data_IF_598921585415
#
_entry.id   IF_598921585415
#
_cell.length_a   1.000
_cell.length_b   1.000
_cell.length_c   1.000
_cell.angle_alpha   90.00
_cell.angle_beta   90.00
_cell.angle_gamma   90.00
#
_symmetry.space_group_name_H-M   'P 1'
#
loop_
_entity.id
_entity.type
_entity.pdbx_description
1 polymer ?
#
# COMPACT_ATOMS: atom_id res chain seq x y z
N UNK A 1 -39.57 21.23 -22.72
CA UNK A 1 -39.33 20.33 -21.47
C UNK A 1 -38.12 19.38 -21.96
N UNK A 2 -37.22 19.47 -22.05
CA UNK A 2 -36.34 19.04 -22.83
C UNK A 2 -34.88 19.19 -23.18
N UNK A 3 -34.21 19.00 -22.32
CA UNK A 3 -32.71 19.42 -21.79
C UNK A 3 -32.47 19.15 -20.26
N UNK A 4 -32.87 18.14 -19.65
CA UNK A 4 -32.46 17.98 -18.31
C UNK A 4 -31.82 16.09 -17.81
N UNK A 5 -31.48 15.49 -18.93
CA UNK A 5 -31.05 13.79 -18.54
C UNK A 5 -30.01 13.75 -19.14
N UNK A 6 -28.98 14.35 -19.68
CA UNK A 6 -27.71 14.55 -20.43
C UNK A 6 -26.29 14.41 -19.35
N UNK A 7 -26.72 15.44 -18.74
CA UNK A 7 -25.53 15.78 -17.67
C UNK A 7 -25.51 15.45 -16.44
N UNK A 8 -25.51 14.00 -16.21
CA UNK A 8 -25.23 12.95 -15.49
C UNK A 8 -23.95 11.87 -15.73
N UNK A 9 -23.30 11.92 -16.49
CA UNK A 9 -22.71 10.26 -16.69
C UNK A 9 -21.05 11.11 -17.12
N UNK A 10 -20.64 12.35 -17.10
CA UNK A 10 -19.56 12.85 -16.76
C UNK A 10 -18.79 13.43 -15.46
N UNK A 11 -19.03 12.21 -14.26
CA UNK A 11 -18.31 12.60 -12.79
C UNK A 11 -16.92 12.46 -13.44
N UNK A 12 -16.12 13.72 -13.59
CA UNK A 12 -15.22 13.71 -13.94
C UNK A 12 -14.56 13.73 -12.38
N UNK A 13 -13.63 12.06 -11.87
CA UNK A 13 -12.90 12.10 -11.04
C UNK A 13 -11.66 12.22 -11.89
N UNK A 14 -11.15 13.49 -11.88
CA UNK A 14 -9.62 13.62 -11.46
C UNK A 14 -9.50 13.69 -10.89
N UNK A 15 -8.80 12.41 -10.33
CA UNK A 15 -8.19 12.07 -8.88
C UNK A 15 -6.81 12.47 -9.18
N UNK A 16 -5.82 13.01 -8.82
CA UNK A 16 -5.00 13.45 -8.50
C UNK A 16 -4.27 12.03 -8.84
N UNK A 17 -3.04 12.39 -9.51
CA UNK A 17 -1.91 10.67 -10.21
C UNK A 17 -1.10 10.71 -8.83
N UNK A 18 -1.89 10.47 -7.55
CA UNK A 18 -1.02 10.11 -6.14
C UNK A 18 -1.26 8.42 -6.27
N UNK A 19 -1.05 8.06 -7.33
CA UNK A 19 -0.43 6.76 -7.93
C UNK A 19 0.85 6.77 -6.96
N UNK A 20 1.56 5.71 -6.69
CA UNK A 20 2.66 5.72 -6.39
C UNK A 20 3.38 5.20 -7.60
N UNK A 21 4.47 5.87 -7.82
CA UNK A 21 5.48 5.58 -9.02
C UNK A 21 6.06 4.36 -8.92
N UNK A 22 5.96 3.53 -7.96
CA UNK A 22 6.50 2.04 -7.55
C UNK A 22 5.19 1.31 -7.65
N UNK A 23 3.98 1.73 -7.68
CA UNK A 23 2.91 0.50 -8.10
C UNK A 23 2.48 0.61 -9.15
N UNK A 24 2.71 2.31 -10.31
CA UNK A 24 2.90 1.91 -11.44
C UNK A 24 3.70 0.96 -12.26
N UNK A 25 5.07 1.18 -11.92
CA UNK A 25 6.34 0.48 -12.32
C UNK A 25 5.98 -1.06 -12.30
N UNK A 26 5.25 -1.20 -11.40
CA UNK A 26 4.60 -3.18 -11.19
C UNK A 26 3.74 -3.30 -12.01
N UNK A 27 2.67 -2.56 -12.37
CA UNK A 27 2.15 -2.81 -13.31
C UNK A 27 2.46 -2.91 -14.88
N UNK A 28 3.74 -2.03 -14.74
CA UNK A 28 4.26 -2.37 -16.46
C UNK A 28 5.25 -3.63 -16.51
N UNK A 29 5.40 -3.45 -15.66
CA UNK A 29 6.39 -5.48 -15.15
C UNK A 29 5.10 -6.53 -15.70
N UNK A 30 3.99 -6.27 -15.03
CA UNK A 30 3.42 -7.07 -15.02
C UNK A 30 2.54 -7.34 -16.64
N UNK A 31 2.27 -6.34 -17.75
CA UNK A 31 2.24 -6.25 -18.97
C UNK A 31 3.25 -6.74 -19.35
N UNK A 32 4.88 -6.04 -19.18
CA UNK A 32 5.72 -6.90 -20.00
C UNK A 32 5.85 -8.41 -19.58
N UNK A 33 5.79 -9.10 -18.94
CA UNK A 33 5.29 -10.33 -18.21
C UNK A 33 4.49 -11.22 -19.02
N UNK A 34 3.58 -10.37 -19.73
CA UNK A 34 2.34 -10.61 -20.17
C UNK A 34 1.01 -10.97 -19.70
N UNK A 35 1.42 -10.47 -18.44
CA UNK A 35 0.05 -10.53 -17.51
C UNK A 35 -0.93 -9.08 -17.55
N UNK A 36 -2.43 -9.83 -17.48
CA UNK A 36 -3.01 -8.52 -17.62
C UNK A 36 -3.99 -9.22 -17.30
N UNK A 37 -5.09 -8.25 -16.09
CA UNK A 37 -6.73 -8.64 -15.96
C UNK A 37 -7.36 -8.29 -17.24
N UNK A 38 -8.63 -9.39 -17.68
CA UNK A 38 -8.58 -8.94 -18.62
C UNK A 38 -10.33 -8.39 -18.96
N UNK A 39 -10.65 -8.58 -17.74
CA UNK A 39 -11.93 -7.82 -17.03
C UNK A 39 -11.58 -6.00 -17.05
N UNK A 40 -10.30 -5.91 -16.43
CA UNK A 40 -10.31 -4.35 -16.50
C UNK A 40 -9.55 -3.90 -17.98
N UNK A 41 -9.30 -4.54 -18.96
CA UNK A 41 -8.41 -4.61 -20.65
C UNK A 41 -10.28 -4.81 -20.75
N UNK A 42 -11.34 -5.04 -20.72
CA UNK A 42 -12.31 -4.41 -21.16
C UNK A 42 -12.95 -3.68 -21.39
N UNK A 43 -12.78 -3.08 -20.00
CA UNK A 43 -13.17 -1.78 -19.53
C UNK A 43 -12.73 -0.59 -19.54
N UNK A 44 -11.08 -0.35 -20.06
CA UNK A 44 -10.09 -0.08 -20.76
C UNK A 44 -10.90 -0.16 -22.23
N UNK A 45 -10.75 -0.90 -22.40
CA UNK A 45 -11.14 -0.91 -24.22
C UNK A 45 -12.41 -0.23 -24.53
N UNK A 46 -13.65 -0.22 -23.85
CA UNK A 46 -15.05 0.21 -23.77
C UNK A 46 -14.84 1.75 -23.74
N UNK A 47 -14.05 2.19 -22.61
CA UNK A 47 -14.01 3.46 -21.96
C UNK A 47 -13.35 4.31 -23.07
N UNK A 48 -12.17 3.61 -24.20
CA UNK A 48 -11.75 4.25 -24.77
C UNK A 48 -12.28 4.43 -26.00
N UNK A 49 -13.39 3.82 -26.39
CA UNK A 49 -14.09 3.44 -27.80
C UNK A 49 -13.20 2.47 -28.40
N UNK A 50 -12.40 1.56 -28.13
CA UNK A 50 -11.92 0.21 -29.12
C UNK A 50 -10.26 0.85 -29.37
N UNK A 51 -9.90 2.22 -29.41
CA UNK A 51 -8.88 2.53 -29.68
C UNK A 51 -7.71 2.03 -28.43
N UNK A 52 -6.75 1.10 -29.36
CA UNK A 52 -5.65 -0.25 -28.04
C UNK A 52 -4.79 0.72 -27.13
N UNK A 53 -4.59 1.85 -28.03
CA UNK A 53 -3.42 3.23 -27.80
C UNK A 53 -3.91 4.06 -26.15
N UNK A 54 -4.80 4.33 -26.46
CA UNK A 54 -5.82 4.69 -25.34
C UNK A 54 -6.34 4.09 -24.16
N UNK A 55 -6.54 2.87 -24.69
CA UNK A 55 -6.94 1.67 -23.79
C UNK A 55 -6.01 1.34 -22.74
N UNK A 56 -4.60 1.33 -23.35
CA UNK A 56 -3.39 0.52 -23.00
C UNK A 56 -3.39 1.93 -21.38
N UNK A 57 -3.35 2.86 -21.55
CA UNK A 57 -3.06 4.25 -20.78
C UNK A 57 -4.24 3.98 -19.95
N UNK A 58 -5.19 4.08 -20.22
CA UNK A 58 -6.19 3.72 -19.52
C UNK A 58 -6.44 2.66 -18.35
N UNK A 59 -6.23 1.48 -18.89
CA UNK A 59 -5.78 -0.13 -18.29
C UNK A 59 -4.79 0.48 -17.43
N UNK A 60 -3.41 0.83 -17.82
CA UNK A 60 -2.19 0.87 -16.40
C UNK A 60 -3.32 1.91 -15.51
N UNK A 61 -3.49 2.86 -15.60
CA UNK A 61 -4.51 3.63 -14.46
C UNK A 61 -5.54 2.92 -13.58
N UNK A 62 -6.20 1.73 -14.39
CA UNK A 62 -7.28 1.24 -13.41
C UNK A 62 -6.63 0.09 -11.97
N UNK A 63 -5.62 -0.27 -13.31
CA UNK A 63 -4.61 -1.54 -12.80
C UNK A 63 -4.14 -0.98 -11.55
N UNK A 64 -3.07 0.49 -11.76
CA UNK A 64 -2.30 0.85 -11.19
C UNK A 64 -3.77 1.19 -9.90
N UNK A 65 -4.69 1.77 -9.68
CA UNK A 65 -6.05 2.23 -9.00
C UNK A 65 -5.99 1.00 -7.87
N UNK A 66 -6.46 -0.57 -8.74
CA UNK A 66 -6.52 -1.50 -8.34
C UNK A 66 -5.56 -2.21 -7.22
N UNK A 67 -4.06 -2.28 -7.56
CA UNK A 67 -3.47 -2.13 -6.98
C UNK A 67 -2.65 -1.57 -5.95
N UNK A 68 -3.15 0.19 -5.59
CA UNK A 68 -2.95 0.94 -4.95
C UNK A 68 -3.06 0.28 -3.29
N UNK A 69 -4.90 -0.15 -2.93
CA UNK A 69 -5.42 -0.41 -2.33
C UNK A 69 -4.58 -1.19 -1.22
N UNK A 70 -4.18 -2.13 -2.28
CA UNK A 70 -3.35 -3.86 -1.83
C UNK A 70 -1.78 -3.71 -1.57
N UNK A 71 -1.29 -3.00 -2.11
CA UNK A 71 -0.18 -2.52 -1.49
C UNK A 71 0.10 -1.77 -0.57
N UNK A 72 -0.87 -0.41 -0.38
CA UNK A 72 -0.57 -0.09 1.10
C UNK A 72 -0.92 -0.69 2.69
N UNK A 73 -2.21 -1.57 1.88
CA UNK A 73 -2.70 -2.54 3.03
C UNK A 73 -1.08 -3.24 3.48
N UNK A 74 -1.12 -4.06 2.42
CA UNK A 74 0.67 -4.75 2.31
C UNK A 74 1.62 -4.52 3.54
N UNK A 75 1.83 -3.03 3.17
CA UNK A 75 3.19 -2.37 3.34
C UNK A 75 3.02 -1.71 5.39
N UNK A 76 2.20 -1.51 5.24
CA UNK A 76 1.16 -1.43 6.89
C UNK A 76 1.08 -2.69 7.81
N UNK A 77 0.57 -3.57 7.05
CA UNK A 77 0.94 -5.04 7.54
C UNK A 77 2.55 -5.13 8.39
N UNK A 78 3.37 -5.18 7.12
CA UNK A 78 4.66 -5.58 7.28
C UNK A 78 5.03 -4.60 8.05
N UNK A 79 5.27 -3.05 8.67
CA UNK A 79 5.65 -2.51 9.67
C UNK A 79 5.33 -2.82 10.92
N UNK A 80 3.84 -2.96 10.80
CA UNK A 80 3.16 -3.34 11.98
C UNK A 80 4.17 -4.72 12.59
N UNK A 81 4.64 -5.79 11.69
CA UNK A 81 4.68 -6.81 11.98
C UNK A 81 6.47 -6.72 12.18
N UNK A 82 6.86 -5.88 11.34
CA UNK A 82 8.11 -5.74 12.03
C UNK A 82 8.79 -4.80 12.96
N UNK A 83 7.54 -3.79 13.73
CA UNK A 83 7.46 -3.27 14.74
C UNK A 83 7.15 -3.87 15.68
N UNK A 84 6.44 -5.06 15.53
CA UNK A 84 6.11 -5.79 16.87
C UNK A 84 7.16 -6.92 17.13
N UNK A 85 7.76 -7.30 15.53
CA UNK A 85 9.23 -8.47 16.12
C UNK A 85 10.51 -7.10 16.88
N UNK A 86 10.60 -6.15 16.75
CA UNK A 86 11.45 -5.03 17.49
C UNK A 86 11.40 -4.62 18.66
N UNK A 87 9.92 -4.48 19.04
CA UNK A 87 9.25 -4.81 20.03
C UNK A 87 9.52 -6.15 21.04
N UNK A 88 9.43 -6.67 20.62
CA UNK A 88 9.37 -8.14 20.90
C UNK A 88 10.96 -8.38 20.95
N UNK A 89 11.77 -8.20 20.08
CA UNK A 89 13.33 -8.88 20.00
C UNK A 89 14.36 -7.98 20.97
N UNK A 90 13.89 -6.76 21.66
CA UNK A 90 14.65 -6.13 22.48
C UNK A 90 13.98 -6.23 23.23
N UNK A 91 14.57 -7.84 23.88
CA UNK A 91 14.40 -8.45 25.18
C UNK A 91 14.39 -7.71 26.25
N UNK A 92 14.64 -6.55 26.89
CA UNK A 92 14.41 -6.39 27.75
C UNK A 92 12.55 -5.38 27.82
N UNK A 93 11.95 -6.44 27.97
CA UNK A 93 11.02 -5.57 29.41
C UNK A 93 11.29 -5.52 30.55
N UNK A 94 11.78 -4.30 30.87
CA UNK A 94 11.94 -3.35 32.37
C UNK A 94 10.62 -3.47 32.67
N UNK A 95 10.01 -4.87 32.86
CA UNK A 95 9.16 -4.70 33.99
C UNK A 95 9.80 -3.97 34.63
N UNK A 96 8.83 -3.31 35.81
CA UNK A 96 8.98 -2.21 37.21
C UNK A 96 9.98 -3.75 38.04
N UNK A 97 9.51 -5.03 38.08
CA UNK A 97 10.14 -5.78 38.21
C UNK A 97 11.97 -6.41 38.12
N UNK A 98 12.06 -5.84 36.59
CA UNK A 98 13.36 -6.07 36.35
C UNK A 98 14.60 -5.00 36.69
N UNK A 99 13.57 -3.68 37.06
CA UNK A 99 14.82 -2.44 37.39
C UNK A 99 14.82 -2.79 38.49
N UNK A 100 14.19 -3.26 39.60
CA UNK A 100 14.62 -3.32 41.20
C UNK A 100 15.22 -4.49 41.16
N UNK A 101 15.39 -5.80 40.31
CA UNK A 101 16.45 -6.60 40.51
C UNK A 101 17.62 -6.24 40.25
N UNK A 102 18.04 -4.83 39.13
CA UNK A 102 19.11 -4.44 38.58
C UNK A 102 19.94 -3.26 39.05
N UNK A 103 18.76 -2.71 40.11
CA UNK A 103 18.99 -1.92 40.74
C UNK A 103 19.77 -2.92 42.19
N UNK A 104 18.95 -3.78 42.69
CA UNK A 104 19.29 -4.32 43.46
C UNK A 104 20.76 -5.35 43.45
N UNK A 105 21.20 -5.68 42.57
CA UNK A 105 22.69 -6.17 42.33
C UNK A 105 23.51 -5.29 41.96
N UNK A 106 23.47 -3.82 42.05
CA UNK A 106 24.30 -3.00 41.86
C UNK A 106 24.12 -2.49 42.98
N UNK A 107 23.39 -2.64 43.70
CA UNK A 107 23.94 -1.71 45.10
C UNK A 107 24.50 -2.98 45.80
N UNK A 108 24.60 -4.43 45.79
CA UNK A 108 25.29 -5.31 46.51
C UNK A 108 26.27 -5.43 46.03
N UNK A 109 26.32 -5.30 44.91
CA UNK A 109 27.70 -5.80 44.21
C UNK A 109 28.98 -4.77 44.64
N UNK A 110 28.52 -3.51 45.06
CA UNK A 110 29.74 -2.10 45.58
C UNK A 110 30.05 -2.39 46.79
N UNK A 111 30.19 -3.09 47.58
CA UNK A 111 30.22 -3.59 49.06
C UNK A 111 31.13 -5.03 49.17
N UNK A 112 32.77 -5.05 48.19
CA UNK A 112 33.50 -5.49 48.80
C UNK A 112 34.89 -4.77 48.35
N UNK A 113 35.47 -4.04 49.33
CA UNK A 113 36.78 -4.45 49.84
C UNK A 113 36.81 -3.43 51.17
#
# INVERSE_FOLDING_TARGET
MAELVHSLFFRSSFMPDTSSNMVRALVLRELEAGKRDDGLWLQAMAESKMDKSKAQVRYVALRTQAMQGDVKGLLIKQIRGAVAKDSGSSGVRLSNAGLADYLAAKTTSSGNK
#
